data_IF_213768204135
#
_entry.id   IF_213768204135
#
_cell.length_a   1.000
_cell.length_b   1.000
_cell.length_c   1.000
_cell.angle_alpha   90.00
_cell.angle_beta   90.00
_cell.angle_gamma   90.00
#
_symmetry.space_group_name_H-M   'P 1'
#
loop_
_entity.id
_entity.type
_entity.pdbx_description
1 polymer ?
#
# COMPACT_ATOMS: atom_id res chain seq x y z
N UNK A 1 23.19 -43.66 -5.58
CA UNK A 1 24.07 -43.65 -5.20
C UNK A 1 24.37 -43.38 -3.12
N UNK A 2 25.13 -44.34 -3.08
CA UNK A 2 25.79 -43.81 -1.52
C UNK A 2 24.54 -44.77 -0.52
N UNK A 3 24.68 -46.15 -0.50
CA UNK A 3 24.95 -47.00 0.47
C UNK A 3 25.72 -46.76 1.81
N UNK A 4 25.35 -47.02 2.76
CA UNK A 4 26.81 -46.50 3.77
C UNK A 4 27.13 -48.22 4.75
N UNK A 5 28.38 -48.14 5.01
CA UNK A 5 28.65 -48.83 6.37
C UNK A 5 28.64 -50.49 6.48
N UNK A 6 30.06 -51.10 7.13
CA UNK A 6 30.13 -51.77 7.78
C UNK A 6 29.76 -53.23 7.83
N UNK A 7 30.59 -54.76 7.42
CA UNK A 7 31.42 -55.13 8.51
C UNK A 7 32.22 -55.92 7.45
N UNK A 8 33.93 -56.35 7.55
CA UNK A 8 34.84 -56.63 8.57
C UNK A 8 34.20 -58.37 8.77
N UNK A 9 34.98 -59.39 8.62
CA UNK A 9 36.51 -59.48 8.25
C UNK A 9 37.29 -60.80 7.99
N UNK A 10 38.56 -61.12 8.21
CA UNK A 10 39.24 -62.21 8.28
C UNK A 10 39.07 -62.78 6.89
N UNK A 11 39.85 -63.40 6.38
CA UNK A 11 40.99 -64.79 5.42
C UNK A 11 41.98 -64.80 5.80
N UNK A 12 42.64 -65.91 6.38
CA UNK A 12 43.66 -65.85 6.19
C UNK A 12 44.29 -67.53 6.49
N UNK A 13 44.93 -67.17 5.42
CA UNK A 13 45.89 -68.87 5.54
C UNK A 13 45.49 -70.07 5.50
N UNK A 14 45.98 -71.20 4.87
CA UNK A 14 47.29 -71.05 4.20
C UNK A 14 47.37 -72.65 3.17
N UNK A 15 47.98 -72.09 2.06
CA UNK A 15 47.77 -73.19 0.77
C UNK A 15 49.21 -73.82 0.72
N UNK A 16 49.66 -74.22 1.61
CA UNK A 16 51.52 -75.18 1.40
C UNK A 16 51.55 -76.67 1.32
N UNK A 17 51.99 -76.78 -0.40
CA UNK A 17 52.43 -77.73 -1.45
C UNK A 17 53.86 -78.28 -1.36
N UNK A 18 53.71 -79.87 -0.90
CA UNK A 18 54.90 -80.41 -1.02
C UNK A 18 55.08 -80.76 0.49
N UNK A 19 55.52 -82.18 1.08
CA UNK A 19 56.35 -83.03 0.43
C UNK A 19 55.98 -83.81 0.60
N UNK A 20 56.47 -85.35 -0.03
CA UNK A 20 56.70 -86.98 0.13
C UNK A 20 56.00 -87.72 0.70
N UNK A 21 55.38 -88.69 0.04
CA UNK A 21 55.61 -90.00 -0.01
C UNK A 21 55.83 -90.99 1.20
N UNK A 22 54.98 -91.92 1.67
CA UNK A 22 55.54 -92.51 3.02
C UNK A 22 54.52 -94.16 2.48
N UNK A 23 55.08 -94.88 3.40
CA UNK A 23 54.43 -96.32 2.50
C UNK A 23 53.38 -96.57 3.98
N UNK A 24 52.04 -97.76 3.13
CA UNK A 24 51.25 -98.54 3.79
C UNK A 24 51.90 -98.77 5.45
N UNK A 25 50.53 -97.98 6.25
CA UNK A 25 49.83 -98.79 7.40
C UNK A 25 48.55 -98.17 7.32
N UNK A 26 47.51 -99.37 7.28
CA UNK A 26 46.14 -99.26 7.40
C UNK A 26 46.07 -99.57 9.15
N UNK A 27 45.63 -99.26 9.68
CA UNK A 27 45.17 -98.66 11.42
C UNK A 27 44.28 -98.20 11.57
N UNK A 28 43.23 -99.01 11.66
CA UNK A 28 41.54 -98.68 11.80
C UNK A 28 41.92 -97.93 13.19
N UNK A 29 42.05 -96.41 12.66
CA UNK A 29 41.18 -95.88 14.25
C UNK A 29 40.05 -94.96 13.70
N UNK A 30 39.12 -95.61 13.54
CA UNK A 30 37.49 -94.99 13.29
C UNK A 30 37.26 -95.44 14.92
N UNK A 31 36.99 -94.11 15.62
CA UNK A 31 36.62 -93.95 17.11
C UNK A 31 34.90 -94.84 17.04
N UNK A 32 35.30 -96.34 17.87
CA UNK A 32 33.97 -96.29 17.85
C UNK A 32 32.92 -95.58 18.60
N UNK A 33 31.73 -95.93 18.03
CA UNK A 33 30.69 -95.01 18.28
C UNK A 33 29.87 -95.27 18.73
N UNK A 34 28.89 -94.80 20.25
CA UNK A 34 28.36 -96.02 20.80
C UNK A 34 27.01 -95.82 20.07
N UNK A 35 26.85 -95.79 19.09
CA UNK A 35 25.42 -95.96 18.79
C UNK A 35 24.90 -97.32 18.33
N UNK A 36 23.73 -97.47 19.50
CA UNK A 36 23.34 -99.11 19.42
C UNK A 36 23.48 -99.74 18.30
N UNK A 37 22.81 -99.30 16.98
CA UNK A 37 22.76 -100.18 15.92
C UNK A 37 23.41 -100.48 14.79
N UNK A 38 24.91 -99.74 15.14
CA UNK A 38 26.46 -100.10 14.20
C UNK A 38 26.72 -101.39 15.31
N UNK A 39 26.76 -101.63 16.70
CA UNK A 39 27.62 -101.87 17.56
C UNK A 39 27.79 -103.61 16.97
N UNK A 40 26.66 -104.19 16.23
CA UNK A 40 26.82 -105.46 15.10
C UNK A 40 27.67 -105.73 14.24
N UNK A 41 27.84 -104.59 13.51
CA UNK A 41 28.24 -104.34 12.49
C UNK A 41 29.85 -104.30 12.39
N UNK A 42 30.56 -103.47 14.10
CA UNK A 42 31.66 -103.19 14.35
C UNK A 42 32.53 -104.13 14.87
N UNK A 43 31.27 -105.26 14.97
CA UNK A 43 31.89 -106.97 15.65
C UNK A 43 32.24 -107.50 14.33
N UNK A 44 31.16 -107.60 13.24
CA UNK A 44 31.58 -108.10 11.84
C UNK A 44 32.85 -107.41 11.03
N UNK A 45 33.04 -106.20 11.15
CA UNK A 45 34.23 -105.65 10.65
C UNK A 45 35.54 -105.97 10.70
N UNK A 46 35.32 -106.07 12.39
CA UNK A 46 36.49 -106.47 12.97
C UNK A 46 36.94 -108.28 12.89
N UNK A 47 35.51 -108.77 12.60
CA UNK A 47 36.00 -110.95 11.70
C UNK A 47 36.18 -110.34 10.62
N UNK A 48 35.79 -109.69 9.41
CA UNK A 48 36.14 -109.37 8.35
C UNK A 48 37.56 -108.80 8.05
N UNK A 49 37.92 -107.95 8.73
CA UNK A 49 39.57 -107.39 8.84
C UNK A 49 40.70 -108.69 9.34
N UNK A 50 40.08 -109.43 10.35
CA UNK A 50 40.71 -110.33 11.20
C UNK A 50 40.73 -111.58 10.26
N UNK A 51 39.82 -111.59 9.68
CA UNK A 51 39.94 -113.10 8.75
C UNK A 51 40.50 -113.13 7.42
N UNK A 52 40.30 -112.03 6.61
CA UNK A 52 41.21 -111.48 5.39
C UNK A 52 42.46 -111.22 5.46
N UNK A 53 42.83 -110.53 6.63
CA UNK A 53 44.31 -109.74 6.66
C UNK A 53 45.62 -110.21 5.93
N UNK A 54 45.55 -111.60 5.88
CA UNK A 54 46.50 -111.99 5.09
C UNK A 54 46.48 -113.30 4.48
N UNK A 55 45.25 -112.77 3.50
CA UNK A 55 44.77 -113.53 2.80
C UNK A 55 45.16 -113.41 0.94
N UNK A 56 46.64 -113.50 0.57
CA UNK A 56 46.55 -113.32 -0.75
C UNK A 56 45.60 -115.04 -1.82
N UNK A 57 45.07 -113.63 -2.52
CA UNK A 57 44.58 -114.73 -3.76
C UNK A 57 44.69 -114.34 -4.95
N UNK A 58 45.34 -115.92 -5.17
CA UNK A 58 45.46 -115.93 -6.91
C UNK A 58 44.58 -115.80 -7.61
N UNK A 59 43.53 -114.51 -8.19
CA UNK A 59 42.45 -115.17 -8.76
C UNK A 59 43.08 -115.44 -10.33
N UNK A 60 44.24 -115.43 -11.18
CA UNK A 60 44.27 -116.92 -12.46
C UNK A 60 44.27 -117.64 -12.25
N UNK A 61 43.68 -118.58 -10.94
CA UNK A 61 43.71 -119.84 -10.61
C UNK A 61 41.83 -120.22 -10.94
N UNK A 62 41.19 -120.97 -11.26
CA UNK A 62 40.18 -121.12 -10.78
C UNK A 62 39.35 -121.71 -9.08
N UNK A 63 40.09 -121.68 -8.70
CA UNK A 63 39.96 -122.02 -7.03
C UNK A 63 40.00 -120.62 -6.74
N UNK A 64 41.35 -119.76 -6.51
CA UNK A 64 41.54 -118.62 -6.18
C UNK A 64 40.57 -117.81 -7.16
N UNK A 65 40.19 -117.66 -7.94
CA UNK A 65 39.17 -117.45 -8.29
C UNK A 65 37.24 -117.81 -8.05
N UNK A 66 37.42 -118.76 -7.37
CA UNK A 66 36.19 -119.16 -6.66
C UNK A 66 36.13 -118.42 -5.34
N UNK A 67 37.22 -118.51 -4.63
CA UNK A 67 37.56 -117.89 -2.93
C UNK A 67 37.39 -116.39 -2.89
N UNK A 68 38.15 -115.78 -3.96
CA UNK A 68 38.08 -113.89 -4.14
C UNK A 68 36.25 -113.62 -4.39
N UNK A 69 35.75 -114.65 -4.88
CA UNK A 69 34.13 -114.10 -4.91
C UNK A 69 33.32 -113.82 -3.90
N UNK A 70 33.73 -115.17 -3.12
CA UNK A 70 32.86 -115.25 -2.04
C UNK A 70 33.66 -114.61 -0.78
N UNK A 71 34.62 -113.70 -0.77
CA UNK A 71 35.30 -112.88 0.38
C UNK A 71 34.33 -111.70 -0.21
N UNK A 72 34.09 -111.20 -1.54
CA UNK A 72 33.53 -110.17 -2.53
C UNK A 72 32.20 -109.96 -1.89
N UNK A 73 31.43 -111.27 -1.24
CA UNK A 73 30.04 -111.17 -0.95
C UNK A 73 30.00 -110.83 -0.05
N UNK A 74 30.88 -111.63 1.06
CA UNK A 74 30.72 -111.37 2.52
C UNK A 74 30.60 -109.95 3.08
N UNK A 75 32.08 -109.15 2.31
CA UNK A 75 32.03 -108.05 2.50
C UNK A 75 31.13 -107.06 1.98
N UNK A 76 30.61 -107.47 0.67
CA UNK A 76 29.66 -106.36 -0.25
C UNK A 76 28.25 -106.48 0.76
N UNK A 77 27.97 -107.70 1.28
CA UNK A 77 26.85 -108.01 2.46
C UNK A 77 26.71 -107.46 3.49
N UNK A 78 27.95 -107.28 4.26
CA UNK A 78 28.06 -106.36 5.63
C UNK A 78 27.85 -104.87 5.84
N UNK A 79 28.66 -105.06 4.09
CA UNK A 79 28.71 -103.17 2.91
C UNK A 79 27.27 -102.84 2.97
N UNK A 80 26.15 -103.14 2.62
CA UNK A 80 24.55 -103.56 2.50
C UNK A 80 23.79 -103.38 4.00
N UNK A 81 24.35 -104.32 4.67
CA UNK A 81 23.69 -104.04 6.22
C UNK A 81 24.09 -102.79 6.86
N UNK A 82 25.39 -102.41 6.59
CA UNK A 82 25.28 -100.64 6.84
C UNK A 82 24.37 -99.96 6.81
N UNK A 83 24.53 -99.80 4.90
CA UNK A 83 23.10 -99.39 4.54
C UNK A 83 22.18 -99.18 4.68
N UNK A 84 22.00 -100.12 4.70
CA UNK A 84 20.14 -100.08 5.45
C UNK A 84 19.60 -100.05 7.05
N UNK A 85 21.10 -100.11 8.16
CA UNK A 85 20.82 -100.07 8.95
C UNK A 85 21.01 -98.48 9.18
N UNK A 86 22.16 -97.79 8.79
CA UNK A 86 21.65 -95.65 7.89
C UNK A 86 20.44 -95.64 7.75
N UNK A 87 19.97 -96.41 6.43
CA UNK A 87 18.98 -96.10 6.08
C UNK A 87 17.52 -96.10 7.25
N UNK A 88 17.63 -96.99 8.00
CA UNK A 88 16.23 -97.65 9.02
C UNK A 88 16.30 -96.67 10.57
N UNK A 89 17.53 -96.54 10.81
CA UNK A 89 18.30 -95.64 11.91
C UNK A 89 17.65 -94.59 12.36
N UNK A 90 17.86 -93.61 10.60
CA UNK A 90 17.47 -91.87 10.33
C UNK A 90 15.81 -92.03 10.61
N UNK A 91 14.73 -93.05 10.07
CA UNK A 91 13.27 -92.96 9.81
C UNK A 91 12.96 -92.17 10.95
N UNK A 92 13.15 -92.61 12.35
CA UNK A 92 12.24 -92.22 13.29
C UNK A 92 12.85 -90.54 13.44
N UNK A 93 13.66 -89.89 13.14
CA UNK A 93 14.52 -88.78 13.43
C UNK A 93 13.72 -87.82 12.26
N UNK A 94 13.49 -88.46 11.22
CA UNK A 94 13.22 -87.74 9.84
C UNK A 94 11.42 -87.60 10.09
N UNK A 95 10.91 -88.40 10.68
CA UNK A 95 9.48 -88.59 10.94
C UNK A 95 9.47 -87.25 11.80
N UNK A 96 10.09 -87.52 13.33
CA UNK A 96 9.98 -86.28 14.04
C UNK A 96 10.32 -85.02 13.74
N UNK A 97 11.28 -84.68 12.96
CA UNK A 97 11.53 -83.48 12.40
C UNK A 97 10.14 -82.78 10.97
N UNK A 98 9.46 -83.69 10.72
CA UNK A 98 8.05 -83.74 9.78
C UNK A 98 7.41 -83.12 10.50
N UNK A 99 7.56 -83.95 12.13
CA UNK A 99 5.88 -84.11 12.52
C UNK A 99 6.10 -82.78 13.51
N UNK A 100 7.29 -82.23 13.91
CA UNK A 100 7.63 -80.88 13.91
C UNK A 100 7.35 -79.98 13.59
N UNK A 101 7.71 -79.76 11.93
CA UNK A 101 7.52 -78.99 10.85
C UNK A 101 5.56 -78.63 10.93
N UNK A 102 5.18 -80.29 10.89
CA UNK A 102 3.61 -79.74 11.06
C UNK A 102 3.02 -79.01 12.20
N UNK A 103 3.64 -79.31 13.00
CA UNK A 103 3.42 -78.73 14.64
C UNK A 103 3.39 -77.01 14.37
N UNK A 104 4.47 -76.94 13.45
CA UNK A 104 5.02 -74.97 13.32
C UNK A 104 3.72 -74.82 12.32
N UNK A 105 3.65 -75.27 11.40
CA UNK A 105 2.56 -74.60 10.68
C UNK A 105 1.17 -74.53 11.02
N UNK A 106 0.60 -75.38 11.61
CA UNK A 106 -0.36 -75.85 12.27
C UNK A 106 -0.75 -74.51 13.50
N UNK A 107 0.62 -74.25 14.33
CA UNK A 107 0.58 -73.08 15.53
C UNK A 107 -0.03 -71.45 14.90
N UNK A 108 0.95 -71.77 13.66
CA UNK A 108 0.55 -70.55 12.81
C UNK A 108 -0.34 -69.75 11.79
N UNK A 109 -0.81 -71.10 11.79
CA UNK A 109 -2.19 -70.71 10.85
C UNK A 109 -3.28 -70.51 11.95
N UNK A 110 -3.58 -71.43 12.95
CA UNK A 110 -4.19 -71.46 14.01
C UNK A 110 -3.89 -69.80 14.76
N UNK A 111 -2.76 -69.14 15.10
CA UNK A 111 -2.53 -67.90 15.29
C UNK A 111 -2.96 -66.37 14.25
N UNK A 112 -2.71 -67.08 13.00
CA UNK A 112 -3.49 -66.22 11.84
C UNK A 112 -4.76 -66.08 11.86
N UNK A 113 -5.55 -67.45 12.50
CA UNK A 113 -6.94 -67.38 12.42
C UNK A 113 -7.54 -67.10 13.85
N UNK A 114 -7.02 -66.72 14.58
CA UNK A 114 -7.23 -66.20 16.17
C UNK A 114 -7.23 -64.70 15.36
N UNK A 115 -6.52 -63.76 15.35
CA UNK A 115 -5.56 -62.56 14.90
C UNK A 115 -7.00 -61.83 14.16
N UNK A 116 -6.94 -62.89 12.91
CA UNK A 116 -7.85 -62.34 11.76
C UNK A 116 -9.29 -62.04 12.84
N UNK A 117 -9.80 -63.45 13.65
CA UNK A 117 -11.28 -63.53 13.77
C UNK A 117 -11.24 -61.88 15.53
N UNK A 118 -9.87 -62.15 15.92
CA UNK A 118 -10.06 -60.99 16.66
C UNK A 118 -10.59 -59.43 16.16
N UNK A 119 -9.77 -59.12 14.66
CA UNK A 119 -9.80 -57.87 13.91
C UNK A 119 -10.94 -57.92 13.68
N UNK A 120 -11.76 -59.22 13.20
CA UNK A 120 -13.62 -59.13 12.95
C UNK A 120 -14.19 -58.69 13.97
N UNK A 121 -13.84 -58.33 15.03
CA UNK A 121 -14.59 -58.32 16.29
C UNK A 121 -14.74 -56.55 16.55
N UNK A 122 -13.15 -56.12 16.59
CA UNK A 122 -12.49 -54.53 17.00
C UNK A 122 -13.25 -53.79 15.69
N UNK A 123 -12.84 -54.22 14.67
CA UNK A 123 -13.26 -53.46 13.18
C UNK A 123 -14.78 -52.96 13.37
N UNK A 124 -16.25 -53.24 13.78
CA UNK A 124 -17.33 -52.78 13.64
C UNK A 124 -17.51 -51.37 15.07
N UNK A 125 -16.08 -51.74 16.35
CA UNK A 125 -16.00 -51.36 17.72
C UNK A 125 -15.40 -49.95 17.07
N UNK A 126 -14.02 -50.19 16.62
CA UNK A 126 -13.60 -48.85 15.87
C UNK A 126 -14.16 -48.31 14.90
N UNK A 127 -15.30 -48.33 13.90
CA UNK A 127 -16.10 -48.07 12.86
C UNK A 127 -17.47 -47.49 13.82
N UNK A 128 -17.64 -47.98 14.47
CA UNK A 128 -18.72 -47.33 15.57
C UNK A 128 -18.11 -46.04 16.51
N UNK A 129 -16.89 -46.11 17.14
CA UNK A 129 -16.21 -44.91 17.30
C UNK A 129 -15.96 -44.17 16.69
N UNK A 130 -15.10 -44.21 15.65
CA UNK A 130 -15.26 -43.22 14.32
C UNK A 130 -16.27 -42.35 13.96
N UNK A 131 -17.49 -42.99 13.72
CA UNK A 131 -18.83 -42.57 13.56
C UNK A 131 -19.35 -41.87 14.63
N UNK A 132 -19.38 -41.84 15.96
CA UNK A 132 -19.84 -41.14 16.78
C UNK A 132 -18.90 -40.27 16.99
N UNK A 133 -17.62 -40.60 17.56
CA UNK A 133 -16.26 -39.27 17.05
C UNK A 133 -17.17 -38.12 16.41
N UNK A 134 -17.08 -38.21 15.10
CA UNK A 134 -17.26 -37.74 14.03
C UNK A 134 -18.63 -36.64 14.39
N UNK A 135 -19.67 -37.80 14.66
CA UNK A 135 -21.04 -36.93 15.07
C UNK A 135 -20.90 -35.85 16.16
N UNK A 136 -19.58 -35.85 17.19
CA UNK A 136 -19.73 -35.11 17.88
C UNK A 136 -18.69 -34.26 17.49
N UNK A 137 -17.76 -34.29 16.51
CA UNK A 137 -17.26 -33.50 16.56
C UNK A 137 -17.77 -32.32 15.59
N UNK A 138 -18.63 -33.10 14.31
CA UNK A 138 -19.56 -32.23 13.35
C UNK A 138 -20.27 -31.45 14.37
N UNK A 139 -20.96 -32.13 15.21
CA UNK A 139 -22.37 -30.94 15.93
C UNK A 139 -21.72 -30.44 17.00
N UNK A 140 -20.24 -30.40 17.22
CA UNK A 140 -19.60 -29.18 17.95
C UNK A 140 -19.29 -28.25 16.86
N UNK A 141 -18.51 -28.25 15.71
CA UNK A 141 -17.95 -27.50 14.64
C UNK A 141 -19.54 -26.85 14.38
N UNK A 142 -20.54 -27.06 14.47
CA UNK A 142 -21.86 -26.70 13.95
C UNK A 142 -22.74 -25.63 15.16
N UNK A 143 -22.33 -25.71 16.50
CA UNK A 143 -22.61 -25.63 17.03
C UNK A 143 -21.34 -23.74 17.76
N UNK A 144 -20.18 -23.85 17.24
CA UNK A 144 -19.18 -23.45 17.48
C UNK A 144 -19.22 -22.27 15.91
N UNK A 145 -19.74 -22.55 14.95
CA UNK A 145 -20.13 -21.41 13.82
C UNK A 145 -21.35 -20.76 14.25
N UNK A 146 -22.41 -21.28 14.23
CA UNK A 146 -23.12 -21.01 14.95
C UNK A 146 -23.31 -19.54 16.32
N UNK A 147 -22.19 -19.80 16.95
CA UNK A 147 -22.19 -18.99 18.02
C UNK A 147 -21.20 -17.98 17.48
N UNK A 148 -20.05 -18.63 16.76
CA UNK A 148 -19.58 -17.21 16.23
C UNK A 148 -20.79 -16.04 15.40
N UNK A 149 -21.53 -16.58 14.11
CA UNK A 149 -22.19 -15.93 13.66
C UNK A 149 -22.83 -14.88 14.54
N UNK A 150 -23.45 -15.58 15.77
CA UNK A 150 -24.14 -14.58 16.73
C UNK A 150 -23.55 -13.71 17.27
N UNK A 151 -22.04 -13.84 17.65
CA UNK A 151 -21.09 -12.68 18.33
C UNK A 151 -20.60 -11.77 17.26
N UNK A 152 -20.27 -12.42 15.94
CA UNK A 152 -19.97 -11.37 14.46
C UNK A 152 -21.02 -10.53 14.45
N UNK A 153 -22.46 -10.49 14.24
CA UNK A 153 -23.49 -10.15 14.29
C UNK A 153 -23.79 -9.08 15.08
N UNK A 154 -23.72 -9.14 16.48
CA UNK A 154 -23.82 -8.48 17.71
C UNK A 154 -22.48 -7.74 17.71
N UNK A 155 -21.32 -7.51 17.52
CA UNK A 155 -20.14 -6.87 17.77
C UNK A 155 -20.07 -6.20 16.05
N UNK A 156 -20.97 -6.80 15.09
CA UNK A 156 -21.27 -6.36 13.85
C UNK A 156 -22.25 -4.92 13.69
N UNK A 157 -23.14 -4.77 15.01
CA UNK A 157 -23.68 -3.65 15.56
C UNK A 157 -22.97 -2.62 16.47
N UNK A 158 -22.22 -3.36 17.29
CA UNK A 158 -21.39 -2.57 17.92
C UNK A 158 -20.44 -1.51 17.26
N UNK A 159 -20.10 -1.90 16.22
CA UNK A 159 -18.99 -1.13 15.22
C UNK A 159 -19.81 -0.16 14.33
N UNK A 160 -21.11 -0.06 14.27
CA UNK A 160 -21.73 0.71 13.21
C UNK A 160 -22.02 1.87 13.96
N UNK A 161 -21.94 1.74 15.42
CA UNK A 161 -22.08 2.94 16.24
C UNK A 161 -20.94 3.90 16.07
N UNK A 162 -19.26 2.88 16.61
CA UNK A 162 -17.92 3.50 16.39
C UNK A 162 -17.60 4.26 14.63
N UNK A 163 -18.29 3.13 13.92
CA UNK A 163 -18.45 3.99 12.53
C UNK A 163 -19.01 5.28 12.50
N UNK A 164 -19.97 5.42 12.99
CA UNK A 164 -21.08 6.72 12.91
C UNK A 164 -20.09 7.85 12.66
N UNK A 165 -19.51 8.59 13.17
CA UNK A 165 -18.85 9.71 13.27
C UNK A 165 -18.23 10.43 12.23
N UNK A 166 -17.38 9.38 12.22
CA UNK A 166 -16.50 9.49 10.85
C UNK A 166 -17.20 9.56 9.52
N UNK A 167 -18.42 8.85 9.56
CA UNK A 167 -19.69 8.05 7.77
C UNK A 167 -19.57 9.64 7.78
N UNK A 168 -19.77 10.88 8.46
CA UNK A 168 -20.72 12.09 8.73
C UNK A 168 -19.97 13.52 8.71
N UNK A 169 -18.58 13.07 9.08
CA UNK A 169 -17.84 14.07 9.65
C UNK A 169 -17.77 15.16 8.56
N UNK A 170 -18.03 15.22 7.24
CA UNK A 170 -17.94 16.33 5.91
C UNK A 170 -19.83 16.02 5.70
N UNK A 171 -20.28 15.96 6.02
CA UNK A 171 -22.10 16.60 5.79
C UNK A 171 -22.68 17.50 6.72
N UNK A 172 -23.61 18.26 6.52
CA UNK A 172 -24.42 19.28 7.19
C UNK A 172 -24.78 19.03 8.54
N UNK A 173 -24.69 20.55 9.03
CA UNK A 173 -25.02 20.16 11.07
C UNK A 173 -26.72 19.36 10.93
N UNK A 174 -27.74 19.85 9.80
CA UNK A 174 -28.60 18.85 10.13
C UNK A 174 -28.26 17.24 9.27
N UNK A 175 -27.82 16.98 8.78
CA UNK A 175 -27.78 15.54 8.39
C UNK A 175 -26.91 14.62 9.99
N UNK A 176 -26.09 15.98 10.77
CA UNK A 176 -25.42 15.42 11.68
C UNK A 176 -26.32 15.24 12.93
N UNK A 177 -27.64 16.28 12.96
CA UNK A 177 -28.34 16.59 13.99
C UNK A 177 -29.33 14.91 13.87
N UNK A 178 -29.98 14.68 12.72
CA UNK A 178 -31.05 13.79 12.29
C UNK A 178 -30.02 12.31 12.83
N UNK A 179 -28.95 12.04 12.31
CA UNK A 179 -28.11 10.57 12.81
C UNK A 179 -27.89 10.66 14.19
N UNK A 180 -27.22 12.01 14.92
CA UNK A 180 -27.78 12.02 16.39
C UNK A 180 -28.58 11.53 17.18
N UNK A 181 -30.08 12.06 16.99
CA UNK A 181 -31.09 11.74 16.87
C UNK A 181 -31.50 9.98 16.90
N UNK A 182 -31.29 9.51 15.79
CA UNK A 182 -31.60 8.40 15.09
C UNK A 182 -30.55 7.23 16.16
N UNK A 183 -29.31 7.76 16.79
CA UNK A 183 -28.05 6.73 17.74
C UNK A 183 -28.54 6.93 19.61
N UNK A 184 -29.15 8.24 19.50
CA UNK A 184 -30.08 8.64 20.79
C UNK A 184 -31.28 7.73 20.85
N UNK A 185 -32.13 7.36 20.02
CA UNK A 185 -33.07 6.68 20.09
C UNK A 185 -32.68 5.15 20.07
N UNK A 186 -31.74 4.95 20.03
CA UNK A 186 -31.50 3.61 19.50
C UNK A 186 -30.98 2.49 20.89
N UNK A 187 -32.05 2.17 21.28
CA UNK A 187 -32.01 1.36 22.44
C UNK A 187 -31.32 0.08 22.28
N UNK A 188 -30.15 -0.43 23.62
CA UNK A 188 -29.66 -1.31 23.49
C UNK A 188 -30.57 -2.37 24.41
N UNK A 189 -30.56 -3.54 23.53
CA UNK A 189 -31.74 -4.28 24.41
C UNK A 189 -30.82 -5.72 24.83
N UNK A 190 -30.94 -6.43 26.51
CA UNK A 190 -30.54 -7.61 26.47
C UNK A 190 -30.64 -8.86 25.00
N UNK A 191 -31.97 -9.02 24.88
CA UNK A 191 -32.04 -9.98 24.19
C UNK A 191 -31.49 -9.89 22.57
N UNK A 192 -30.80 -8.61 22.39
CA UNK A 192 -30.08 -8.43 20.88
C UNK A 192 -28.82 -8.13 20.91
N UNK A 193 -28.63 -7.90 22.28
CA UNK A 193 -27.30 -8.12 22.38
C UNK A 193 -26.44 -8.94 23.34
N UNK A 194 -27.10 -9.63 23.85
CA UNK A 194 -26.58 -11.04 25.00
C UNK A 194 -25.62 -9.96 26.65
N UNK A 195 -24.45 -11.04 25.84
CA UNK A 195 -23.08 -10.44 27.13
C UNK A 195 -23.00 -9.23 26.76
N UNK A 196 -23.31 -8.64 25.34
CA UNK A 196 -22.27 -7.44 24.67
C UNK A 196 -23.15 -6.06 25.01
N UNK A 197 -24.23 -5.94 25.93
CA UNK A 197 -25.25 -5.12 26.03
C UNK A 197 -24.06 -3.69 26.81
N UNK A 198 -23.50 -4.01 27.90
CA UNK A 198 -22.63 -2.86 28.20
C UNK A 198 -21.30 -2.62 26.98
N UNK A 199 -20.95 -3.35 26.32
CA UNK A 199 -20.16 -2.88 25.37
C UNK A 199 -21.32 -1.85 24.00
N UNK A 200 -22.20 -2.60 24.09
CA UNK A 200 -23.07 -1.56 23.26
C UNK A 200 -23.80 -0.19 23.38
N UNK A 201 -23.67 -0.47 24.43
CA UNK A 201 -24.02 0.70 25.63
C UNK A 201 -23.40 1.67 25.34
N UNK A 202 -21.58 1.59 25.47
CA UNK A 202 -20.69 2.32 25.71
C UNK A 202 -20.35 2.81 24.32
N UNK A 203 -20.12 1.88 22.95
CA UNK A 203 -20.28 2.19 21.78
C UNK A 203 -21.34 3.62 21.33
N UNK A 204 -22.83 3.45 21.76
CA UNK A 204 -23.22 4.16 21.30
C UNK A 204 -23.46 5.39 22.20
N UNK A 205 -23.10 5.44 23.32
CA UNK A 205 -22.85 6.99 24.30
C UNK A 205 -21.61 7.51 23.74
N UNK A 206 -20.70 6.53 23.55
CA UNK A 206 -19.17 7.47 22.65
C UNK A 206 -19.62 8.01 21.51
N UNK A 207 -20.29 7.39 20.54
CA UNK A 207 -20.74 7.69 19.21
C UNK A 207 -21.73 8.91 19.27
N UNK A 208 -22.71 9.37 20.27
CA UNK A 208 -23.29 9.90 20.92
C UNK A 208 -22.34 11.99 21.20
N UNK A 209 -21.45 11.08 21.98
CA UNK A 209 -20.79 12.20 22.12
C UNK A 209 -20.01 13.22 20.61
N UNK A 210 -19.55 11.74 20.39
CA UNK A 210 -18.26 12.26 18.64
C UNK A 210 -19.56 13.14 17.91
N UNK A 211 -20.74 12.40 17.97
CA UNK A 211 -21.45 13.04 16.87
C UNK A 211 -22.28 14.86 17.46
N UNK A 212 -22.47 14.63 18.92
CA UNK A 212 -22.25 16.11 19.38
C UNK A 212 -21.24 17.25 19.46
N UNK A 213 -20.32 16.68 19.24
CA UNK A 213 -18.83 17.54 19.15
C UNK A 213 -18.97 17.71 17.38
N UNK A 214 -19.18 16.83 16.66
CA UNK A 214 -19.55 17.00 15.14
C UNK A 214 -20.04 18.23 15.01
N UNK A 215 -21.92 17.73 15.17
CA UNK A 215 -22.67 18.54 15.10
C UNK A 215 -22.34 19.94 15.49
N UNK A 216 -21.58 20.37 16.33
CA UNK A 216 -21.08 21.81 16.82
C UNK A 216 -20.10 22.45 16.12
N UNK A 217 -18.96 21.20 15.27
CA UNK A 217 -18.84 21.85 14.09
C UNK A 217 -19.06 22.08 13.40
N UNK A 218 -20.07 21.66 12.97
CA UNK A 218 -20.42 21.57 11.11
C UNK A 218 -21.45 23.62 11.99
N UNK A 219 -22.24 23.30 12.86
CA UNK A 219 -22.76 24.60 12.90
C UNK A 219 -22.15 25.86 13.16
N UNK A 220 -20.94 25.78 14.07
CA UNK A 220 -19.88 26.75 13.27
C UNK A 220 -19.38 27.11 12.01
N UNK A 221 -18.87 25.91 11.63
CA UNK A 221 -18.74 26.05 9.79
C UNK A 221 -19.68 26.74 9.27
N UNK A 222 -21.30 26.28 9.14
CA UNK A 222 -22.36 26.81 8.51
C UNK A 222 -22.57 28.37 8.81
N UNK A 223 -21.94 29.11 9.93
CA UNK A 223 -22.59 29.80 10.69
C UNK A 223 -21.51 31.23 10.43
N UNK A 224 -19.91 30.54 10.06
CA UNK A 224 -18.61 31.08 9.40
C UNK A 224 -18.77 31.41 7.97
N UNK A 225 -19.41 30.50 7.68
CA UNK A 225 -19.51 30.62 6.01
C UNK A 225 -20.88 31.44 5.61
N UNK A 226 -21.88 31.68 6.13
CA UNK A 226 -23.10 32.16 6.10
C UNK A 226 -22.81 33.60 6.33
N UNK A 227 -22.06 34.04 7.67
CA UNK A 227 -21.30 35.80 7.89
C UNK A 227 -20.28 36.16 6.56
N UNK A 228 -19.49 35.00 6.21
CA UNK A 228 -18.94 35.51 5.00
C UNK A 228 -19.85 35.60 3.81
N UNK A 229 -20.28 35.38 3.47
CA UNK A 229 -21.67 35.47 2.26
C UNK A 229 -22.04 36.62 2.25
N UNK A 230 -22.63 37.08 3.62
CA UNK A 230 -23.07 38.17 3.59
C UNK A 230 -22.18 38.93 3.64
N UNK A 231 -21.08 39.19 3.85
CA UNK A 231 -19.59 39.96 3.95
C UNK A 231 -19.75 40.62 2.46
N UNK A 232 -19.35 39.17 1.85
CA UNK A 232 -18.94 39.23 0.58
C UNK A 232 -20.25 40.59 -0.92
N UNK A 233 -21.44 39.59 -0.26
CA UNK A 233 -22.71 40.26 -0.88
C UNK A 233 -22.85 41.78 -0.08
N UNK A 234 -22.56 42.58 1.12
CA UNK A 234 -22.22 43.96 1.34
C UNK A 234 -20.97 44.78 0.83
N UNK A 235 -19.94 44.19 0.62
CA UNK A 235 -19.14 44.29 -0.35
C UNK A 235 -19.10 44.65 -1.89
N UNK A 236 -19.98 43.67 -2.27
CA UNK A 236 -20.21 44.10 -4.26
C UNK A 236 -21.58 45.03 -3.80
N UNK A 237 -22.37 45.54 -3.08
CA UNK A 237 -23.36 46.19 -3.18
C UNK A 237 -22.64 47.35 -2.92
N UNK A 238 -21.39 47.51 -2.03
CA UNK A 238 -20.81 48.81 -1.87
C UNK A 238 -20.39 49.22 -2.69
N UNK A 239 -19.23 48.22 -3.63
CA UNK A 239 -18.86 48.40 -5.09
C UNK A 239 -19.76 48.74 -6.30
N UNK A 240 -20.92 48.37 -6.25
CA UNK A 240 -21.87 48.59 -6.97
C UNK A 240 -22.17 50.55 -6.61
N UNK A 241 -22.55 50.24 -5.23
CA UNK A 241 -23.16 52.21 -4.98
C UNK A 241 -21.88 53.07 -5.43
N UNK A 242 -20.48 52.61 -5.20
CA UNK A 242 -18.82 53.45 -5.43
C UNK A 242 -19.61 53.40 -7.43
N UNK A 243 -19.62 52.06 -7.77
CA UNK A 243 -19.41 52.90 -9.94
C UNK A 243 -20.71 53.73 -9.72
N UNK A 244 -22.41 53.27 -9.93
CA UNK A 244 -22.81 54.04 -9.69
C UNK A 244 -22.82 56.04 -9.23
N UNK A 245 -21.85 56.13 -8.30
CA UNK A 245 -21.76 57.25 -7.98
C UNK A 245 -20.51 57.60 -8.93
N UNK A 246 -19.56 57.29 -9.13
CA UNK A 246 -18.58 57.45 -10.13
C UNK A 246 -19.01 57.58 -11.44
N UNK A 247 -19.72 56.75 -11.99
CA UNK A 247 -20.82 57.17 -13.41
C UNK A 247 -21.73 58.62 -13.35
N UNK A 248 -22.22 58.99 -12.09
CA UNK A 248 -22.77 60.18 -12.11
C UNK A 248 -22.04 61.42 -12.06
N UNK A 249 -21.27 61.11 -11.34
CA UNK A 249 -20.19 62.14 -11.00
C UNK A 249 -19.22 61.99 -12.35
N UNK A 250 -18.99 61.30 -13.23
CA UNK A 250 -18.40 61.66 -14.73
C UNK A 250 -19.76 62.13 -15.78
N UNK A 251 -21.06 62.02 -15.42
CA UNK A 251 -22.22 62.09 -16.28
C UNK A 251 -22.25 63.54 -15.90
N UNK A 252 -21.64 64.17 -14.69
CA UNK A 252 -22.47 65.65 -14.07
C UNK A 252 -21.02 66.38 -14.24
N UNK A 253 -19.89 65.51 -14.59
CA UNK A 253 -18.71 66.56 -15.27
C UNK A 253 -18.87 66.52 -17.16
N UNK A 254 -19.03 65.56 -17.48
CA UNK A 254 -19.42 66.12 -18.74
C UNK A 254 -20.81 67.01 -18.76
N UNK A 255 -21.51 67.38 -18.26
CA UNK A 255 -22.82 68.47 -18.35
C UNK A 255 -22.39 69.33 -18.14
N UNK A 256 -21.46 69.76 -17.04
CA UNK A 256 -20.79 71.06 -16.71
C UNK A 256 -19.12 71.20 -17.83
N UNK A 257 -18.93 70.12 -18.21
CA UNK A 257 -18.20 70.83 -19.00
C UNK A 257 -18.42 70.88 -20.89
N UNK A 258 -19.96 70.00 -20.83
CA UNK A 258 -20.49 70.77 -22.19
C UNK A 258 -21.17 72.04 -21.68
N UNK A 259 -21.95 72.60 -20.54
CA UNK A 259 -22.11 73.72 -20.56
C UNK A 259 -21.14 75.06 -20.95
N UNK A 260 -19.73 74.63 -19.82
CA UNK A 260 -19.06 75.54 -19.81
C UNK A 260 -18.47 75.95 -21.69
N UNK A 261 -18.48 74.58 -22.36
CA UNK A 261 -18.05 74.85 -24.00
C UNK A 261 -19.11 75.43 -24.73
N UNK A 262 -20.38 75.42 -24.19
CA UNK A 262 -21.57 76.29 -25.20
C UNK A 262 -21.24 77.74 -24.34
N UNK A 263 -21.25 77.86 -23.26
CA UNK A 263 -21.13 79.56 -22.52
C UNK A 263 -19.80 79.87 -23.28
N UNK A 264 -18.92 79.26 -23.36
CA UNK A 264 -17.50 79.59 -24.62
C UNK A 264 -17.83 80.04 -25.44
N UNK A 265 -18.42 79.00 -26.63
CA UNK A 265 -18.85 79.49 -28.03
C UNK A 265 -19.75 80.97 -28.02
N UNK A 266 -20.93 80.45 -27.13
CA UNK A 266 -21.30 81.70 -26.97
C UNK A 266 -20.74 83.49 -27.10
N UNK A 267 -20.02 83.30 -25.80
CA UNK A 267 -19.27 84.44 -25.62
C UNK A 267 -18.15 84.81 -26.85
N UNK A 268 -17.57 83.98 -27.39
CA UNK A 268 -16.86 83.60 -29.03
C UNK A 268 -17.82 84.48 -30.06
N UNK A 269 -18.75 83.88 -30.16
CA UNK A 269 -19.54 83.80 -30.86
C UNK A 269 -20.18 85.44 -30.48
N UNK A 270 -20.32 85.93 -29.92
CA UNK A 270 -20.76 87.42 -29.63
C UNK A 270 -19.44 88.23 -29.79
N UNK A 271 -18.22 87.76 -28.86
CA UNK A 271 -17.04 88.65 -29.79
C UNK A 271 -17.32 88.70 -31.20
N UNK A 272 -17.44 87.80 -32.59
CA UNK A 272 -17.13 87.48 -33.16
C UNK A 272 -18.32 88.82 -33.87
N UNK A 273 -19.47 89.18 -33.23
CA UNK A 273 -20.56 89.91 -33.49
C UNK A 273 -20.25 91.24 -33.40
N UNK A 274 -19.80 91.60 -32.39
CA UNK A 274 -18.84 92.97 -31.76
C UNK A 274 -17.79 93.38 -32.91
N UNK A 275 -16.74 92.15 -33.31
CA UNK A 275 -15.79 92.76 -34.37
C UNK A 275 -16.43 92.54 -35.69
N UNK A 276 -17.18 92.04 -36.00
CA UNK A 276 -18.13 92.49 -36.84
C UNK A 276 -18.88 93.65 -37.35
N UNK A 277 -19.38 94.08 -36.26
CA UNK A 277 -19.89 95.39 -36.04
C UNK A 277 -19.23 96.65 -36.16
N UNK A 278 -18.09 96.55 -34.94
CA UNK A 278 -17.13 97.49 -35.09
C UNK A 278 -15.96 97.40 -36.53
N UNK A 279 -16.06 96.04 -37.45
CA UNK A 279 -15.68 96.38 -38.61
C UNK A 279 -16.61 97.27 -39.66
N UNK A 280 -17.89 96.66 -39.55
CA UNK A 280 -19.06 97.52 -40.75
C UNK A 280 -18.94 99.06 -40.20
N UNK A 281 -18.69 99.47 -39.21
CA UNK A 281 -18.67 101.03 -38.45
C UNK A 281 -17.17 101.27 -38.44
N UNK A 282 -16.33 100.82 -38.55
CA UNK A 282 -14.87 101.29 -39.00
C UNK A 282 -15.16 101.27 -41.24
N UNK A 283 -15.87 100.72 -41.35
CA UNK A 283 -16.13 100.64 -43.04
C UNK A 283 -17.06 101.42 -43.57
N UNK A 284 -17.95 101.61 -42.71
CA UNK A 284 -18.94 102.81 -42.81
C UNK A 284 -18.20 104.55 -42.72
N UNK A 285 -17.54 104.45 -41.34
CA UNK A 285 -16.74 105.74 -41.15
C UNK A 285 -15.79 105.83 -41.97
N UNK A 286 -14.97 105.02 -42.39
CA UNK A 286 -13.65 104.80 -43.78
C UNK A 286 -14.66 105.66 -45.03
N UNK A 287 -16.11 104.87 -45.81
CA UNK A 287 -16.87 105.33 -46.11
C UNK A 287 -17.15 106.77 -46.66
N UNK A 288 -17.64 107.25 -44.89
CA UNK A 288 -18.14 108.64 -45.30
C UNK A 288 -16.40 109.64 -45.46
N UNK A 289 -15.64 109.31 -44.86
CA UNK A 289 -14.78 109.67 -44.78
C UNK A 289 -14.11 110.00 -46.05
N UNK A 290 -13.85 109.17 -46.92
CA UNK A 290 -13.50 109.23 -48.50
C UNK A 290 -14.83 109.87 -49.23
N UNK A 291 -15.72 109.96 -48.93
CA UNK A 291 -17.32 110.87 -49.34
C UNK A 291 -16.89 112.08 -48.85
N UNK A 292 -16.37 112.55 -47.34
CA UNK A 292 -15.51 113.84 -46.91
C UNK A 292 -14.74 114.01 -47.38
N UNK A 293 -13.76 113.52 -48.27
CA UNK A 293 -12.60 114.08 -49.16
C UNK A 293 -12.84 113.78 -50.43
N UNK A 294 -13.32 113.01 -51.16
CA UNK A 294 -14.44 113.13 -52.60
C UNK A 294 -15.16 115.27 -52.63
N UNK A 295 -16.15 115.17 -51.23
CA UNK A 295 -16.80 116.42 -50.91
C UNK A 295 -15.47 117.38 -50.70
N UNK A 296 -14.55 117.62 -50.25
CA UNK A 296 -13.32 118.28 -49.70
C UNK A 296 -12.92 118.42 -50.84
N UNK A 297 -12.23 117.29 -52.09
CA UNK A 297 -11.58 117.90 -53.04
C UNK A 297 -12.00 118.38 -54.21
N UNK A 298 -13.86 118.27 -54.27
CA UNK A 298 -14.76 118.83 -55.37
C UNK A 298 -14.09 120.60 -54.82
N UNK A 299 -14.41 120.75 -53.53
CA UNK A 299 -14.35 122.06 -52.75
C UNK A 299 -13.13 122.60 -52.81
N UNK A 300 -12.50 122.03 -52.61
CA UNK A 300 -10.99 122.22 -53.36
C UNK A 300 -10.55 122.31 -54.87
N UNK A 301 -11.14 121.52 -55.64
CA UNK A 301 -11.24 121.78 -56.83
C UNK A 301 -11.42 123.58 -56.95
N UNK A 302 -12.66 123.57 -56.70
CA UNK A 302 -13.85 124.87 -56.67
C UNK A 302 -12.84 126.30 -56.56
N UNK A 303 -12.48 125.76 -55.25
CA UNK A 303 -11.79 126.71 -54.50
C UNK A 303 -10.67 127.27 -55.09
N UNK A 304 -9.43 126.43 -55.49
CA UNK A 304 -8.48 126.03 -56.07
C UNK A 304 -8.43 126.75 -57.53
N UNK A 305 -9.51 126.47 -58.11
CA UNK A 305 -9.87 126.87 -59.62
C UNK A 305 -10.23 128.42 -59.06
N UNK A 306 -10.91 128.78 -57.99
CA UNK A 306 -11.20 130.56 -57.58
C UNK A 306 -9.88 131.39 -56.81
N UNK A 307 -8.80 130.54 -56.49
CA UNK A 307 -8.14 131.04 -55.63
C UNK A 307 -6.14 130.78 -55.76
N UNK A 308 -5.30 132.30 -56.08
CA UNK A 308 -4.14 131.56 -55.53
C UNK A 308 -3.66 133.77 -55.29
N UNK A 309 -2.75 133.89 -54.56
CA UNK A 309 -1.75 133.27 -54.17
C UNK A 309 -1.48 133.36 -52.32
N UNK A 310 -0.36 132.97 -51.95
CA UNK A 310 0.00 133.26 -50.83
C UNK A 310 0.33 132.71 -48.92
N UNK A 311 1.25 132.66 -48.32
CA UNK A 311 1.16 132.08 -47.22
C UNK A 311 0.93 133.02 -45.70
N UNK A 312 1.74 132.29 -44.64
CA UNK A 312 2.65 133.00 -43.82
C UNK A 312 2.30 132.84 -41.93
N UNK A 313 2.79 132.41 -41.37
CA UNK A 313 3.19 131.99 -39.50
C UNK A 313 2.08 131.29 -38.83
N UNK A 314 1.76 130.64 -37.74
CA UNK A 314 2.64 130.72 -36.64
C UNK A 314 2.60 130.99 -35.47
N UNK A 315 2.19 130.11 -33.99
CA UNK A 315 1.92 130.80 -33.12
C UNK A 315 1.59 129.32 -32.46
N UNK A 316 2.43 128.62 -31.21
CA UNK A 316 2.66 129.04 -29.89
C UNK A 316 1.42 128.21 -28.76
N UNK A 317 1.98 127.51 -27.95
CA UNK A 317 0.98 126.55 -27.26
C UNK A 317 0.57 127.23 -25.74
N UNK A 318 0.11 127.02 -24.73
CA UNK A 318 0.36 125.43 -23.57
C UNK A 318 -0.09 124.65 -22.69
N UNK A 319 0.01 123.91 -22.40
CA UNK A 319 0.08 123.34 -20.78
C UNK A 319 -1.65 122.18 -20.76
N UNK A 320 -1.74 121.52 -20.19
CA UNK A 320 -1.50 120.66 -18.69
C UNK A 320 -1.42 119.70 -18.32
N UNK A 321 -0.79 118.96 -17.18
CA UNK A 321 -0.77 117.65 -16.29
C UNK A 321 -1.72 116.76 -16.50
N UNK A 322 -2.11 115.67 -15.85
CA UNK A 322 -1.46 114.95 -15.02
C UNK A 322 -1.50 113.26 -14.84
N UNK A 323 -0.06 112.94 -14.60
CA UNK A 323 0.37 111.81 -13.39
C UNK A 323 -0.06 110.74 -13.70
N UNK A 324 0.17 109.08 -13.18
CA UNK A 324 0.15 108.18 -12.99
C UNK A 324 1.00 107.59 -12.48
N UNK A 325 1.50 106.52 -11.27
CA UNK A 325 2.60 106.59 -10.72
C UNK A 325 2.39 104.65 -10.79
N UNK A 326 4.74 104.15 -10.89
CA UNK A 326 4.24 102.71 -11.16
C UNK A 326 5.16 102.04 -10.13
N UNK A 327 4.65 100.34 -9.40
CA UNK A 327 5.29 99.63 -8.48
C UNK A 327 5.95 98.39 -9.35
N UNK A 328 7.06 98.12 -9.09
CA UNK A 328 6.76 96.76 -8.73
C UNK A 328 8.07 96.53 -7.88
N UNK A 329 8.17 95.18 -6.93
CA UNK A 329 9.12 94.47 -6.47
C UNK A 329 9.07 92.97 -6.26
N UNK A 330 10.12 92.61 -6.98
CA UNK A 330 10.78 91.18 -7.16
C UNK A 330 9.93 89.91 -6.28
N UNK A 331 9.88 89.00 -7.46
CA UNK A 331 10.22 87.59 -7.32
C UNK A 331 11.49 88.12 -6.55
N UNK A 332 12.03 86.64 -5.81
CA UNK A 332 12.51 84.68 -5.80
C UNK A 332 11.35 83.88 -4.99
N UNK A 333 11.06 82.77 -5.30
CA UNK A 333 11.67 81.26 -6.23
C UNK A 333 12.61 80.72 -5.16
N UNK A 334 12.56 79.07 -5.34
CA UNK A 334 12.86 77.85 -4.82
C UNK A 334 12.55 77.59 -3.27
N UNK A 335 12.58 76.79 -2.69
CA UNK A 335 13.14 75.43 -2.97
C UNK A 335 11.78 74.37 -1.94
N UNK A 336 12.11 72.75 -2.10
CA UNK A 336 13.02 71.55 -2.08
C UNK A 336 12.50 70.75 -2.20
N UNK A 337 12.47 69.71 -3.17
CA UNK A 337 13.23 67.88 -2.66
C UNK A 337 12.95 67.16 -2.11
N UNK A 338 13.43 65.45 -2.80
CA UNK A 338 13.64 64.44 -1.82
C UNK A 338 12.59 63.78 -1.43
N UNK A 339 12.62 63.01 -0.83
CA UNK A 339 12.89 61.41 -1.10
C UNK A 339 12.04 60.11 -1.43
N UNK A 340 11.84 59.34 -2.80
CA UNK A 340 12.89 58.27 -2.43
C UNK A 340 11.79 56.77 -2.08
N UNK A 341 12.32 55.12 -2.18
CA UNK A 341 12.36 54.43 -2.01
C UNK A 341 10.84 53.69 -1.83
N UNK A 342 10.97 52.58 -2.96
CA UNK A 342 10.01 51.43 -2.92
C UNK A 342 9.93 50.38 -1.87
N UNK A 343 8.78 50.43 -1.60
CA UNK A 343 8.39 49.23 -0.60
C UNK A 343 7.06 48.59 -0.67
N UNK A 344 7.10 47.59 -1.76
CA UNK A 344 5.63 46.65 -1.73
C UNK A 344 5.79 45.39 -1.22
N UNK A 345 6.62 45.05 -0.06
CA UNK A 345 6.65 44.21 0.75
C UNK A 345 6.10 44.02 1.99
N UNK A 346 4.99 43.20 2.96
CA UNK A 346 4.81 43.54 4.17
C UNK A 346 6.03 43.63 5.28
N UNK A 347 6.10 44.12 6.31
CA UNK A 347 6.95 44.56 7.14
C UNK A 347 7.37 42.88 7.55
N UNK A 348 8.77 42.89 7.99
CA UNK A 348 9.45 41.78 8.21
C UNK A 348 9.19 40.38 9.70
N UNK A 349 7.96 41.17 10.50
CA UNK A 349 7.37 40.34 11.42
C UNK A 349 6.39 39.27 10.93
N UNK A 350 5.47 39.91 9.99
CA UNK A 350 4.14 39.43 9.22
C UNK A 350 4.73 38.05 8.56
N UNK A 351 6.01 38.21 7.68
CA UNK A 351 7.36 37.52 6.90
C UNK A 351 7.07 36.28 7.83
N UNK A 352 7.54 36.17 9.07
CA UNK A 352 8.29 35.44 10.08
C UNK A 352 7.31 34.86 11.08
N UNK A 353 6.06 35.28 11.11
CA UNK A 353 4.51 34.65 11.61
C UNK A 353 3.79 33.97 10.74
N UNK A 354 4.21 34.28 9.46
CA UNK A 354 3.76 33.78 8.26
C UNK A 354 4.28 32.54 7.98
N UNK A 355 5.44 32.58 8.18
CA UNK A 355 6.53 31.06 7.63
C UNK A 355 6.28 30.46 9.18
N UNK A 356 6.21 30.53 10.43
CA UNK A 356 6.02 30.41 11.62
C UNK A 356 4.91 29.30 11.45
N UNK A 357 3.74 30.34 11.12
CA UNK A 357 2.58 29.41 10.88
C UNK A 357 2.31 27.79 9.79
N UNK A 358 3.04 28.54 8.75
CA UNK A 358 3.12 28.03 7.25
C UNK A 358 3.96 26.46 7.33
N UNK A 359 4.26 26.48 8.29
CA UNK A 359 5.77 25.34 8.73
C UNK A 359 5.17 24.83 10.16
N UNK A 360 4.55 24.99 10.94
CA UNK A 360 4.57 25.02 12.06
C UNK A 360 5.44 24.69 12.79
N UNK A 361 6.25 25.97 13.02
CA UNK A 361 7.26 26.15 13.88
C UNK A 361 7.60 27.22 14.71
N UNK A 362 8.34 27.81 15.80
CA UNK A 362 8.02 28.90 16.91
C UNK A 362 8.78 29.68 15.44
N UNK A 363 8.06 31.43 16.49
CA UNK A 363 8.60 31.92 15.60
C UNK A 363 10.07 32.37 15.76
N UNK A 364 10.83 31.93 16.82
CA UNK A 364 11.90 32.03 16.90
C UNK A 364 12.92 31.31 15.34
N UNK A 365 12.39 30.05 15.35
CA UNK A 365 13.05 28.90 14.20
C UNK A 365 12.81 29.93 12.76
N UNK A 366 11.52 29.98 12.79
CA UNK A 366 11.11 30.88 11.45
C UNK A 366 12.46 31.96 11.36
N UNK A 367 12.39 33.22 12.51
CA UNK A 367 13.43 34.01 12.41
C UNK A 367 14.96 33.52 12.19
N UNK A 368 15.27 32.57 12.48
CA UNK A 368 16.46 31.36 12.36
C UNK A 368 16.71 30.81 10.98
N UNK A 369 16.02 30.30 10.33
CA UNK A 369 15.50 29.99 9.18
C UNK A 369 15.41 31.28 7.50
N UNK A 370 15.10 32.04 8.22
CA UNK A 370 15.04 33.35 7.33
C UNK A 370 16.19 34.27 7.75
N UNK A 371 16.79 34.18 8.46
CA UNK A 371 18.42 34.82 8.51
C UNK A 371 19.30 34.19 7.94
N UNK A 372 19.26 32.93 7.61
CA UNK A 372 20.23 31.81 7.47
C UNK A 372 19.84 31.61 5.79
N UNK A 373 18.59 32.54 5.29
CA UNK A 373 18.33 32.27 3.63
C UNK A 373 19.04 33.33 2.91
N UNK A 374 19.42 34.48 3.68
CA UNK A 374 19.15 35.73 3.20
C UNK A 374 21.09 35.65 3.15
N UNK A 375 21.60 36.38 2.03
CA UNK A 375 23.01 36.55 1.63
C UNK A 375 22.97 38.13 2.25
#
# INVERSE_FOLDING_TARGET
MSANAKQAAVSTDLDTSETSDTKNSIAPAVAATDIAEYRPHEEQIVRLETSYAKLVVDCSTSEGLANAKEVRVDIRDVRYALANTTKTALVPYQQKVKEAQARVNQVKEFGEALKDRVLAIEAPVDEAIKAEEKRIADAKAERERIEAERVEAIRAKITRFSSVAAAYASRSAADVANVLLNVKESVILPEEYAEFEAEGTIARDNAIEQLETLHRSAVEREEAAAKLAAQQKELDELRQKQRIADENAEKERQRIAAEDRQRIADQQAELNRQREQLQRDQDAQRLKDEQNQRDQEELARLRAQAAAPAPIIAAVAPLIEEKVEVAPINTPAIAAELDDVTTTAPPVEDIVEVVALGFDVSVDTARAWLRAIRF
#
